data_IF_862804519693
#
_entry.id   IF_862804519693
#
_cell.length_a   1.000
_cell.length_b   1.000
_cell.length_c   1.000
_cell.angle_alpha   90.00
_cell.angle_beta   90.00
_cell.angle_gamma   90.00
#
_symmetry.space_group_name_H-M   'P 1'
#
loop_
_entity.id
_entity.type
_entity.pdbx_description
1 polymer ?
#
# COMPACT_ATOMS: atom_id res chain seq x y z
N UNK A 1 -11.33 36.76 15.83
CA UNK A 1 -11.03 35.52 15.47
C UNK A 1 -9.64 35.03 15.37
N UNK A 2 -9.31 34.21 16.02
CA UNK A 2 -7.77 33.92 16.06
C UNK A 2 -7.74 33.17 14.60
N UNK A 3 -6.45 33.82 13.67
CA UNK A 3 -6.70 33.16 12.44
C UNK A 3 -5.75 32.02 12.75
N UNK A 4 -6.55 30.65 12.36
CA UNK A 4 -5.99 29.08 12.49
C UNK A 4 -4.43 29.75 11.29
N UNK A 5 -3.69 28.86 11.28
CA UNK A 5 -2.58 28.57 10.34
C UNK A 5 -2.77 27.14 9.70
N UNK A 6 -2.45 26.84 8.37
CA UNK A 6 -2.50 25.99 7.71
C UNK A 6 -2.01 24.33 8.86
N UNK A 7 -2.56 23.64 9.03
CA UNK A 7 -1.68 22.70 9.84
C UNK A 7 -1.81 21.25 8.61
N UNK A 8 -1.06 20.10 9.09
CA UNK A 8 -0.75 19.02 8.69
C UNK A 8 -1.47 18.18 9.53
N UNK A 9 -2.11 17.28 8.55
CA UNK A 9 -3.15 16.05 9.10
C UNK A 9 -2.72 14.78 8.42
N UNK A 10 -2.49 13.89 9.09
CA UNK A 10 -2.83 12.60 8.42
C UNK A 10 -4.36 12.08 8.21
N UNK A 11 -4.37 11.72 7.12
CA UNK A 11 -6.02 10.98 7.06
C UNK A 11 -6.02 9.74 7.42
N UNK A 12 -7.26 9.60 8.26
CA UNK A 12 -7.81 7.98 8.88
C UNK A 12 -8.28 7.28 8.51
N UNK A 13 -9.37 7.90 7.40
CA UNK A 13 -10.50 7.18 7.07
C UNK A 13 -11.02 8.31 6.97
N UNK A 14 -11.42 7.84 4.70
CA UNK A 14 -12.24 8.70 4.26
C UNK A 14 -13.42 8.11 4.51
N UNK A 15 -14.73 9.02 4.54
CA UNK A 15 -16.16 8.58 4.68
C UNK A 15 -17.16 9.27 3.50
N UNK A 16 -17.71 9.15 3.31
CA UNK A 16 -18.86 9.78 2.23
C UNK A 16 -19.03 11.39 2.01
N UNK A 17 -19.08 11.36 3.78
CA UNK A 17 -19.31 13.02 4.24
C UNK A 17 -18.57 13.60 4.66
N UNK A 18 -17.07 13.30 5.38
CA UNK A 18 -16.47 13.49 6.40
C UNK A 18 -14.97 12.35 6.30
N UNK A 19 -14.08 13.04 6.35
CA UNK A 19 -12.83 12.29 6.64
C UNK A 19 -12.26 12.31 8.09
N UNK A 20 -11.84 11.19 8.56
CA UNK A 20 -11.17 11.13 10.17
C UNK A 20 -9.94 11.46 10.12
N UNK A 21 -9.26 12.78 10.70
CA UNK A 21 -8.10 12.99 10.51
C UNK A 21 -7.20 12.98 12.11
N UNK A 22 -5.95 13.43 12.09
CA UNK A 22 -4.81 13.49 12.96
C UNK A 22 -4.18 14.46 12.95
N UNK A 23 -4.20 15.37 13.93
CA UNK A 23 -3.02 16.36 13.48
C UNK A 23 -1.89 15.87 13.96
N UNK A 24 -1.16 16.28 13.40
CA UNK A 24 0.04 15.44 13.26
C UNK A 24 1.06 15.90 14.32
N UNK A 25 0.92 17.19 14.61
CA UNK A 25 1.62 17.80 15.95
C UNK A 25 0.84 17.74 17.41
N UNK A 26 0.04 17.36 17.02
CA UNK A 26 -0.58 16.76 18.90
C UNK A 26 -1.17 15.61 18.81
N UNK A 27 -1.43 14.66 17.96
CA UNK A 27 -1.54 13.41 18.11
C UNK A 27 -3.44 13.11 18.00
N UNK A 28 -4.22 14.33 18.25
CA UNK A 28 -5.28 14.69 18.50
C UNK A 28 -6.34 13.95 16.98
N UNK A 29 -7.24 13.27 17.44
CA UNK A 29 -8.11 12.80 16.25
C UNK A 29 -9.19 13.73 16.20
N UNK A 30 -9.42 14.30 14.57
CA UNK A 30 -10.71 15.12 14.34
C UNK A 30 -11.36 14.35 13.29
N UNK A 31 -12.58 15.41 13.21
CA UNK A 31 -13.30 14.86 11.78
C UNK A 31 -13.23 16.24 11.06
N UNK A 32 -13.13 15.80 10.00
CA UNK A 32 -12.90 17.04 8.94
C UNK A 32 -14.15 17.08 7.83
N UNK A 33 -14.86 18.19 8.03
CA UNK A 33 -16.18 18.08 6.71
C UNK A 33 -15.29 19.14 5.70
N UNK A 34 -14.83 18.83 4.75
CA UNK A 34 -14.90 19.87 3.49
C UNK A 34 -15.96 20.52 3.13
N UNK A 35 -15.70 21.89 2.46
CA UNK A 35 -16.57 22.17 1.88
C UNK A 35 -17.28 21.99 0.89
N UNK A 36 -16.26 21.38 0.06
CA UNK A 36 -16.99 20.23 -1.24
C UNK A 36 -16.98 19.02 -0.85
N UNK A 37 -17.65 18.54 -1.20
CA UNK A 37 -17.31 16.85 -0.61
C UNK A 37 -17.02 15.97 -1.91
N UNK A 38 -16.85 16.74 -3.35
CA UNK A 38 -16.27 15.60 -3.92
C UNK A 38 -14.49 15.77 -4.15
N UNK A 39 -13.93 16.81 -3.08
CA UNK A 39 -12.63 16.97 -2.83
C UNK A 39 -11.99 15.35 -2.43
N UNK A 40 -12.80 14.71 -1.54
CA UNK A 40 -12.33 13.15 -0.80
C UNK A 40 -12.11 12.18 -1.76
N UNK A 41 -12.30 12.20 -3.70
CA UNK A 41 -12.22 10.97 -3.97
C UNK A 41 -10.90 11.30 -4.37
N UNK A 42 -9.68 11.49 -4.76
CA UNK A 42 -8.36 12.05 -4.64
C UNK A 42 -7.71 11.58 -3.87
N UNK A 43 -7.85 11.28 -2.72
CA UNK A 43 -7.02 11.55 -1.34
C UNK A 43 -7.46 9.68 -1.15
N UNK A 44 -6.14 9.56 -0.28
CA UNK A 44 -6.68 8.37 0.57
C UNK A 44 -5.87 7.93 2.18
N UNK A 45 -5.78 7.12 2.73
CA UNK A 45 -5.39 6.37 3.96
C UNK A 45 -4.26 7.08 4.37
N UNK A 46 -3.27 7.22 5.11
CA UNK A 46 -1.90 7.51 4.95
C UNK A 46 -1.34 8.58 4.47
N UNK A 47 -2.03 9.13 3.61
CA UNK A 47 -1.67 10.96 3.01
C UNK A 47 -1.72 11.72 3.80
N UNK A 48 -0.95 12.75 4.00
CA UNK A 48 -0.82 13.66 4.80
C UNK A 48 -1.61 14.74 4.34
N UNK A 49 -2.50 15.63 4.69
CA UNK A 49 -3.26 17.14 4.33
C UNK A 49 -2.57 18.34 4.97
N UNK A 50 -2.59 19.18 4.03
CA UNK A 50 -1.63 20.14 4.41
C UNK A 50 -3.18 21.13 4.40
N UNK A 51 -4.52 21.69 6.03
CA UNK A 51 -5.22 22.31 6.16
C UNK A 51 -5.36 23.63 6.39
N UNK A 52 -5.99 24.35 5.74
CA UNK A 52 -6.16 26.19 6.11
C UNK A 52 -7.59 25.35 7.05
N UNK A 53 -7.43 25.87 8.55
CA UNK A 53 -8.97 25.77 9.39
C UNK A 53 -9.70 27.47 8.93
N UNK A 54 -10.69 27.27 8.47
CA UNK A 54 -11.72 28.43 8.70
C UNK A 54 -12.39 27.98 10.37
N UNK A 55 -13.17 26.60 10.73
CA UNK A 55 -13.60 27.04 12.04
C UNK A 55 -13.17 25.23 12.28
N UNK A 56 -13.19 25.45 14.35
CA UNK A 56 -13.17 24.15 14.78
C UNK A 56 -14.01 24.45 15.52
N UNK A 57 -14.82 23.27 16.00
CA UNK A 57 -15.69 23.21 17.09
C UNK A 57 -15.94 21.54 17.83
N UNK A 58 -16.35 21.98 18.86
CA UNK A 58 -16.67 20.36 19.47
C UNK A 58 -18.43 20.38 19.40
N UNK A 59 -18.56 19.22 19.05
CA UNK A 59 -19.94 18.90 18.95
C UNK A 59 -20.08 17.24 19.30
N UNK A 60 -20.96 16.50 20.86
CA UNK A 60 -21.07 15.86 21.78
C UNK A 60 -19.77 15.34 21.48
N UNK A 61 -18.89 14.06 21.88
CA UNK A 61 -17.77 14.14 22.06
C UNK A 61 -16.52 13.96 21.03
N UNK A 62 -16.64 15.13 19.84
CA UNK A 62 -15.99 14.74 18.94
C UNK A 62 -15.33 16.32 18.57
N UNK A 63 -13.91 15.86 18.00
CA UNK A 63 -13.76 17.56 17.71
C UNK A 63 -13.91 17.28 15.83
N UNK A 64 -14.49 18.73 15.67
CA UNK A 64 -14.66 18.61 13.87
C UNK A 64 -14.23 20.41 13.68
N UNK A 65 -13.44 19.76 12.39
CA UNK A 65 -13.02 20.69 11.59
C UNK A 65 -13.80 21.22 10.18
N UNK A 66 -13.46 22.58 9.63
CA UNK A 66 -13.59 22.59 7.94
C UNK A 66 -12.38 23.81 8.11
N UNK A 67 -12.72 23.61 6.66
CA UNK A 67 -11.35 24.43 5.62
C UNK A 67 -10.95 24.35 4.63
N UNK A 68 -9.90 24.58 4.02
CA UNK A 68 -9.72 24.22 2.55
C UNK A 68 -8.41 23.80 2.67
N UNK A 69 -8.27 22.58 2.12
CA UNK A 69 -7.21 21.70 1.91
C UNK A 69 -6.29 22.56 0.40
N UNK A 70 -5.15 23.52 1.22
CA UNK A 70 -4.21 24.04 0.43
C UNK A 70 -3.21 23.14 -0.23
N UNK A 71 -2.93 21.43 0.68
CA UNK A 71 -1.73 20.88 -0.52
C UNK A 71 -2.15 19.13 0.33
N UNK A 72 -1.34 18.10 -0.44
CA UNK A 72 -1.58 17.05 -0.06
C UNK A 72 -0.12 16.08 -0.57
N UNK A 73 0.11 15.44 0.27
CA UNK A 73 1.38 14.37 0.42
C UNK A 73 1.89 13.05 0.94
N UNK A 74 2.13 12.34 -0.18
CA UNK A 74 2.67 10.75 0.97
C UNK A 74 3.62 11.17 1.58
N UNK A 75 3.89 11.20 3.04
CA UNK A 75 4.67 11.31 4.25
C UNK A 75 5.01 10.15 4.96
N UNK A 76 5.78 9.46 4.59
CA UNK A 76 5.88 8.09 5.35
C UNK A 76 6.83 7.93 6.49
N UNK A 77 7.16 9.30 6.91
CA UNK A 77 7.71 9.63 8.44
C UNK A 77 6.60 10.05 9.23
N UNK A 78 5.48 10.67 8.59
CA UNK A 78 4.42 10.92 9.38
C UNK A 78 3.74 9.64 10.45
N UNK A 79 3.71 8.78 9.29
CA UNK A 79 3.09 7.60 9.59
C UNK A 79 3.94 6.12 11.02
N UNK A 80 5.06 6.90 11.41
CA UNK A 80 5.68 6.63 12.65
C UNK A 80 6.01 4.95 12.74
N UNK A 81 6.25 4.62 11.23
CA UNK A 81 6.56 3.31 11.03
C UNK A 81 7.88 3.00 11.54
N UNK A 82 7.90 1.48 12.36
CA UNK A 82 8.84 0.41 12.45
C UNK A 82 8.96 -0.31 11.22
N UNK A 83 10.18 -0.34 10.20
CA UNK A 83 10.53 -0.85 9.27
C UNK A 83 10.10 -2.31 9.35
N UNK A 84 9.92 -3.06 8.20
CA UNK A 84 9.41 -4.44 7.99
C UNK A 84 10.51 -4.89 7.98
N UNK A 85 10.54 -6.46 9.22
CA UNK A 85 12.02 -7.37 8.82
C UNK A 85 12.26 -7.56 7.08
N UNK A 86 13.41 -7.93 7.36
CA UNK A 86 13.80 -8.68 6.13
C UNK A 86 14.64 -10.20 6.27
N UNK A 87 14.42 -10.99 6.20
CA UNK A 87 14.72 -12.57 6.54
C UNK A 87 15.52 -13.32 5.20
N UNK A 88 16.92 -13.94 5.43
CA UNK A 88 18.01 -14.35 4.46
C UNK A 88 17.68 -15.49 4.23
N UNK A 89 17.20 -16.53 2.80
CA UNK A 89 17.08 -17.83 3.13
C UNK A 89 17.87 -18.57 2.24
N UNK A 90 19.64 -17.74 2.30
CA UNK A 90 20.01 -18.62 1.03
C UNK A 90 20.09 -17.61 -0.23
N UNK A 91 21.28 -18.37 -0.64
CA UNK A 91 21.14 -18.63 -2.26
C UNK A 91 20.16 -18.77 -3.19
N UNK A 92 19.81 -17.91 -3.60
CA UNK A 92 18.50 -18.48 -5.01
C UNK A 92 19.04 -18.85 -5.93
N UNK A 93 18.93 -19.97 -6.71
CA UNK A 93 19.39 -20.55 -7.79
C UNK A 93 18.37 -21.67 -8.18
N UNK A 94 17.75 -20.81 -9.37
CA UNK A 94 16.76 -21.25 -10.19
C UNK A 94 16.54 -22.60 -10.73
N UNK A 95 18.21 -23.01 -11.42
CA UNK A 95 18.61 -24.06 -11.86
C UNK A 95 17.90 -25.63 -10.74
N UNK A 96 18.29 -25.25 -9.08
CA UNK A 96 17.97 -26.19 -8.39
C UNK A 96 16.28 -26.08 -8.33
N UNK A 97 15.60 -25.25 -8.16
CA UNK A 97 14.09 -25.14 -7.80
C UNK A 97 13.37 -25.68 -8.84
N UNK A 98 13.23 -24.94 -10.14
CA UNK A 98 12.60 -25.36 -11.28
C UNK A 98 13.19 -26.13 -12.44
N UNK A 99 14.66 -26.49 -12.26
CA UNK A 99 15.54 -27.34 -13.10
C UNK A 99 15.58 -27.02 -14.34
N UNK A 100 16.74 -27.62 -15.14
CA UNK A 100 17.07 -26.91 -16.41
C UNK A 100 16.81 -26.43 -17.45
N UNK A 101 14.73 -27.08 -17.65
CA UNK A 101 14.06 -27.09 -18.59
C UNK A 101 13.68 -24.98 -18.71
N UNK A 102 13.82 -24.61 -17.43
CA UNK A 102 13.56 -23.18 -17.06
C UNK A 102 14.66 -22.31 -18.03
N UNK A 103 16.08 -22.92 -17.80
CA UNK A 103 17.15 -22.08 -18.49
C UNK A 103 17.08 -20.92 -19.30
N UNK A 104 16.60 -21.22 -20.31
CA UNK A 104 16.36 -19.83 -21.08
C UNK A 104 15.38 -18.65 -20.37
N UNK A 105 14.50 -18.86 -19.71
CA UNK A 105 13.31 -18.01 -18.93
C UNK A 105 14.32 -17.26 -18.09
N UNK A 106 15.30 -17.55 -17.38
CA UNK A 106 16.33 -17.08 -16.39
C UNK A 106 17.65 -16.67 -17.03
N UNK A 107 17.87 -16.87 -18.15
CA UNK A 107 19.46 -16.57 -18.76
C UNK A 107 19.73 -15.36 -19.04
N UNK A 108 19.15 -14.27 -18.59
CA UNK A 108 18.86 -12.74 -18.35
C UNK A 108 19.55 -12.44 -16.86
N UNK A 109 18.92 -12.87 -16.08
CA UNK A 109 19.64 -13.08 -14.68
C UNK A 109 20.47 -13.25 -13.74
N UNK A 110 20.63 -15.03 -14.98
CA UNK A 110 21.88 -15.22 -14.67
C UNK A 110 23.25 -14.96 -14.94
N UNK A 111 23.31 -13.93 -15.97
CA UNK A 111 24.04 -13.39 -16.21
C UNK A 111 24.56 -12.06 -15.15
N UNK A 112 23.94 -11.72 -14.30
CA UNK A 112 24.27 -11.25 -13.01
C UNK A 112 24.73 -11.97 -11.77
N UNK A 113 24.76 -13.55 -11.68
CA UNK A 113 25.09 -14.53 -11.54
C UNK A 113 24.02 -14.61 -10.01
N UNK A 114 23.77 -15.93 -9.37
CA UNK A 114 23.21 -16.05 -8.27
C UNK A 114 23.56 -14.67 -7.45
N UNK A 115 22.01 -14.85 -6.68
CA UNK A 115 21.62 -14.01 -5.81
C UNK A 115 20.75 -13.97 -4.43
N UNK A 116 21.08 -13.88 -3.31
CA UNK A 116 20.32 -14.32 -2.01
C UNK A 116 19.10 -13.94 -2.17
N UNK A 117 18.12 -14.81 -1.92
CA UNK A 117 17.03 -15.00 -1.54
C UNK A 117 16.57 -14.05 -0.04
N UNK A 118 15.36 -13.20 -0.02
CA UNK A 118 15.04 -12.90 1.18
C UNK A 118 13.53 -12.85 1.36
N UNK A 119 12.79 -13.00 2.49
CA UNK A 119 11.37 -13.04 3.01
C UNK A 119 11.19 -11.88 4.27
N UNK A 120 10.44 -10.87 3.32
CA UNK A 120 9.81 -9.99 3.47
C UNK A 120 8.83 -9.87 5.23
N UNK A 121 9.08 -9.40 5.97
CA UNK A 121 7.87 -9.58 6.86
C UNK A 121 6.73 -8.88 6.54
N UNK A 122 5.67 -9.84 6.97
CA UNK A 122 4.29 -9.67 6.51
C UNK A 122 3.13 -8.86 8.11
N UNK A 123 2.97 -7.56 8.44
CA UNK A 123 2.14 -7.11 9.28
C UNK A 123 0.63 -7.73 9.13
N UNK A 124 0.13 -7.99 10.07
CA UNK A 124 -1.43 -7.90 9.83
C UNK A 124 -2.16 -7.69 11.28
N UNK A 125 -3.43 -7.18 11.68
CA UNK A 125 -4.13 -7.52 13.18
C UNK A 125 -3.52 -9.04 13.69
N UNK A 126 -3.54 -9.90 12.89
CA UNK A 126 -4.02 -11.69 13.09
C UNK A 126 -3.18 -11.74 12.72
N UNK A 127 -2.02 -12.63 13.41
CA UNK A 127 -1.20 -13.97 12.84
C UNK A 127 -1.89 -15.13 12.82
N UNK A 128 -1.72 -15.94 11.31
CA UNK A 128 -2.02 -17.21 11.09
C UNK A 128 -0.63 -17.83 11.69
N UNK A 129 -1.09 -18.66 12.83
CA UNK A 129 0.15 -19.64 13.54
C UNK A 129 0.13 -20.83 13.29
N UNK A 130 -1.21 -21.64 12.22
CA UNK A 130 -0.81 -22.39 11.11
C UNK A 130 -2.15 -22.34 9.96
N UNK A 131 -1.28 -23.05 8.92
CA UNK A 131 -2.61 -22.56 7.36
C UNK A 131 -3.17 -24.22 7.63
N UNK A 132 -3.82 -24.67 8.63
CA UNK A 132 -4.63 -25.45 8.81
C UNK A 132 -5.88 -25.23 9.54
N UNK A 133 -5.46 -23.96 10.41
CA UNK A 133 -6.50 -23.32 11.14
C UNK A 133 -7.93 -22.93 9.89
N UNK A 134 -8.63 -23.75 10.20
CA UNK A 134 -9.73 -23.22 9.44
C UNK A 134 -10.86 -22.54 9.56
N UNK A 135 -10.76 -22.10 10.89
CA UNK A 135 -11.98 -21.59 11.94
C UNK A 135 -11.40 -19.99 11.93
N UNK A 136 -10.22 -19.44 11.55
CA UNK A 136 -9.39 -18.24 11.23
C UNK A 136 -10.31 -17.63 10.34
N UNK A 137 -10.98 -16.38 10.78
CA UNK A 137 -11.49 -14.95 10.19
C UNK A 137 -10.08 -14.20 9.88
N UNK A 138 -9.25 -14.06 8.87
CA UNK A 138 -8.23 -13.31 8.13
C UNK A 138 -9.53 -12.34 7.71
N UNK A 139 -8.90 -10.88 8.21
CA UNK A 139 -9.96 -9.36 7.97
C UNK A 139 -9.75 -9.13 6.15
N UNK A 140 -8.57 -9.39 6.24
CA UNK A 140 -8.13 -9.33 4.21
C UNK A 140 -9.38 -9.91 3.66
N UNK A 141 -9.27 -11.31 4.02
CA UNK A 141 -10.39 -12.56 2.99
C UNK A 141 -11.92 -11.79 3.68
N UNK A 142 -12.24 -11.36 5.15
CA UNK A 142 -13.34 -11.11 5.36
C UNK A 142 -13.78 -9.68 4.96
N UNK A 143 -12.75 -8.49 4.56
CA UNK A 143 -12.71 -7.64 3.76
C UNK A 143 -13.38 -7.85 1.97
N UNK A 144 -12.40 -8.62 1.55
CA UNK A 144 -13.19 -9.40 0.27
C UNK A 144 -14.53 -10.13 0.16
N UNK A 145 -14.56 -10.53 0.99
CA UNK A 145 -15.62 -11.20 1.30
C UNK A 145 -16.85 -10.10 1.49
N UNK A 146 -16.77 -9.02 2.04
CA UNK A 146 -17.88 -8.04 1.70
C UNK A 146 -18.02 -7.29 0.72
N UNK A 147 -16.81 -6.85 0.19
CA UNK A 147 -16.84 -6.17 -1.14
C UNK A 147 -17.60 -6.80 -2.15
N UNK A 148 -17.31 -8.12 -2.53
CA UNK A 148 -17.78 -9.20 -3.04
C UNK A 148 -19.16 -9.17 -2.98
N UNK A 149 -19.62 -8.84 -2.05
CA UNK A 149 -21.41 -9.54 -1.16
C UNK A 149 -21.88 -7.73 -1.50
N UNK A 150 -21.38 -7.01 -2.31
CA UNK A 150 -21.94 -5.58 -2.72
C UNK A 150 -21.94 -4.25 -1.42
N UNK A 151 -21.01 -5.06 0.02
CA UNK A 151 -20.84 -4.26 0.93
C UNK A 151 -19.49 -3.08 1.24
N UNK A 152 -19.04 -2.19 -0.08
CA UNK A 152 -17.92 -2.00 0.28
C UNK A 152 -17.48 -1.00 0.96
N UNK A 153 -18.59 -0.94 1.79
CA UNK A 153 -17.98 0.54 3.06
C UNK A 153 -18.13 -0.43 4.46
N UNK A 154 -18.48 -1.27 4.24
CA UNK A 154 -17.82 -2.25 5.56
C UNK A 154 -16.60 -2.84 5.29
N UNK A 155 -16.33 -3.70 3.86
CA UNK A 155 -14.81 -4.05 3.67
C UNK A 155 -13.52 -2.95 3.55
N UNK A 156 -13.99 -1.69 3.38
CA UNK A 156 -13.50 -0.41 3.28
C UNK A 156 -13.24 -0.02 5.20
N UNK A 157 -14.28 -0.58 6.27
CA UNK A 157 -14.14 -0.46 7.33
C UNK A 157 -12.87 -1.07 7.71
N UNK A 158 -12.98 -2.38 7.09
CA UNK A 158 -12.09 -3.88 8.57
C UNK A 158 -10.83 -3.33 7.44
N UNK A 159 -10.44 -2.81 6.39
CA UNK A 159 -9.27 -3.11 5.91
C UNK A 159 -8.63 -1.85 6.25
N UNK A 160 -9.21 -0.79 6.66
CA UNK A 160 -8.90 0.53 7.31
C UNK A 160 -8.48 0.52 8.77
N UNK A 161 -9.11 -0.82 9.68
CA UNK A 161 -8.86 -0.83 10.64
C UNK A 161 -7.70 -2.22 11.11
N UNK A 162 -7.29 -2.55 9.60
CA UNK A 162 -5.66 -3.32 9.71
C UNK A 162 -4.83 -2.28 9.78
N UNK A 163 -5.10 -1.06 8.66
CA UNK A 163 -4.44 0.06 9.10
C UNK A 163 -3.96 1.16 10.46
N UNK A 164 -4.80 0.69 10.48
CA UNK A 164 -4.97 1.41 11.70
C UNK A 164 -3.70 0.92 13.31
N UNK A 165 -4.48 -0.50 12.90
CA UNK A 165 -3.33 -1.61 13.60
C UNK A 165 -2.26 -1.26 13.60
N UNK A 166 -1.54 -1.31 12.39
CA UNK A 166 -0.23 -1.00 12.03
C UNK A 166 -0.42 -0.46 10.39
N UNK A 167 0.32 0.71 10.19
CA UNK A 167 0.36 1.28 8.68
C UNK A 167 1.04 0.52 7.80
N UNK A 168 2.35 -0.20 8.08
CA UNK A 168 2.64 -1.57 7.33
C UNK A 168 2.13 -2.94 7.47
N UNK A 169 0.94 -2.79 7.51
CA UNK A 169 0.02 -3.77 6.65
C UNK A 169 -0.13 -3.20 4.98
N UNK A 170 0.65 -4.05 4.33
CA UNK A 170 0.70 -3.65 2.77
C UNK A 170 -0.23 -4.23 2.74
N UNK A 171 -0.79 -5.88 2.90
CA UNK A 171 -2.18 -6.21 2.09
C UNK A 171 -3.57 -5.34 2.80
N UNK A 172 -3.70 -5.06 3.27
CA UNK A 172 -5.09 -3.70 3.72
C UNK A 172 -4.44 -2.17 2.37
N UNK A 173 -3.28 -1.88 2.15
CA UNK A 173 -3.43 -1.09 1.09
C UNK A 173 -3.33 -1.40 -0.17
N UNK A 174 -2.89 -2.80 -0.47
CA UNK A 174 -3.37 -3.62 -1.79
C UNK A 174 -4.90 -3.43 -2.16
N UNK A 175 -5.51 -3.98 -0.65
CA UNK A 175 -6.79 -4.58 -1.21
C UNK A 175 -7.96 -3.35 -1.13
N UNK A 176 -7.19 -2.07 -0.60
CA UNK A 176 -8.36 -0.90 -0.74
C UNK A 176 -7.50 -0.47 -2.68
N UNK A 177 -6.78 -0.36 -2.65
CA UNK A 177 -6.24 -0.19 -4.12
C UNK A 177 -7.32 -1.28 -5.18
N UNK A 178 -7.26 -2.18 -5.23
CA UNK A 178 -8.05 -3.35 -5.73
C UNK A 178 -9.38 -2.32 -6.01
N UNK A 179 -10.30 -1.84 -5.00
CA UNK A 179 -11.52 -1.72 -4.57
C UNK A 179 -11.05 -0.49 -5.46
N UNK A 180 -10.54 0.55 -5.94
CA UNK A 180 -10.35 1.86 -6.21
C UNK A 180 -10.18 1.45 -7.65
N UNK A 181 -9.48 0.33 -8.28
CA UNK A 181 -9.58 -0.04 -9.67
C UNK A 181 -10.58 -1.24 -10.25
N UNK A 182 -11.41 -1.34 -9.69
CA UNK A 182 -12.65 -2.30 -10.03
C UNK A 182 -13.91 -0.67 -10.32
N UNK A 183 -13.62 0.12 -9.55
CA UNK A 183 -14.44 1.37 -10.14
C UNK A 183 -13.36 2.53 -10.92
N UNK A 184 -12.19 2.00 -11.62
CA UNK A 184 -11.29 3.08 -12.45
C UNK A 184 -10.84 4.16 -11.92
N UNK A 185 -10.69 4.45 -10.11
CA UNK A 185 -9.84 5.28 -10.00
C UNK A 185 -8.79 5.07 -9.55
N UNK A 186 -7.86 5.61 -10.73
CA UNK A 186 -6.85 5.37 -11.08
C UNK A 186 -5.62 6.21 -9.86
N UNK A 187 -6.13 7.34 -10.18
CA UNK A 187 -5.02 8.11 -9.48
C UNK A 187 -5.32 7.73 -7.34
N UNK A 188 -6.01 7.83 -6.96
CA UNK A 188 -6.22 7.34 -5.23
C UNK A 188 -5.48 5.39 -5.35
N UNK A 189 -5.92 4.77 -6.76
CA UNK A 189 -5.35 3.17 -6.87
C UNK A 189 -3.96 3.61 -6.54
N UNK A 190 -3.19 4.53 -7.81
CA UNK A 190 -1.86 5.03 -7.40
C UNK A 190 -1.10 5.22 -6.01
N UNK A 191 -1.59 6.08 -5.49
CA UNK A 191 -1.51 6.91 -3.65
C UNK A 191 -1.66 5.74 -2.79
N UNK A 192 -2.18 4.52 -3.24
CA UNK A 192 -2.16 3.54 -1.72
C UNK A 192 -1.13 2.45 -2.40
N UNK A 193 -1.00 1.91 -3.37
CA UNK A 193 0.48 1.26 -3.85
C UNK A 193 1.82 2.04 -3.83
N UNK A 194 1.70 3.30 -4.06
CA UNK A 194 3.17 3.85 -4.12
C UNK A 194 3.26 4.11 -2.18
N UNK A 195 2.16 4.19 -1.38
CA UNK A 195 2.11 4.47 0.09
C UNK A 195 2.80 2.49 0.53
N UNK A 196 2.20 1.86 0.21
CA UNK A 196 2.80 0.69 0.44
C UNK A 196 3.79 0.40 -0.12
N UNK A 197 4.62 0.43 -1.46
CA UNK A 197 6.20 0.49 -1.87
C UNK A 197 7.07 1.41 -1.05
N UNK A 198 6.55 2.92 -0.41
CA UNK A 198 7.08 3.15 -0.10
C UNK A 198 7.60 2.89 1.50
N UNK A 199 6.44 2.24 1.80
CA UNK A 199 6.83 1.65 3.23
C UNK A 199 7.72 0.59 3.50
N UNK A 200 7.50 -0.13 2.24
CA UNK A 200 8.54 -1.47 2.15
C UNK A 200 9.62 -1.04 1.69
N UNK A 201 10.31 -0.08 1.05
CA UNK A 201 10.87 0.83 0.82
C UNK A 201 12.31 0.83 2.15
N UNK A 202 11.13 1.21 3.17
CA UNK A 202 11.66 1.37 4.59
C UNK A 202 12.72 0.29 4.61
N UNK A 203 12.72 -0.72 4.60
CA UNK A 203 13.49 -2.32 4.64
C UNK A 203 14.38 -2.22 3.32
N UNK A 204 13.98 -2.11 2.19
CA UNK A 204 15.50 -2.38 1.59
C UNK A 204 16.21 -1.20 0.78
N UNK A 205 17.57 -1.65 1.24
CA UNK A 205 18.56 -0.78 1.14
C UNK A 205 19.04 -0.31 -0.39
N UNK A 206 19.48 0.80 -0.76
CA UNK A 206 19.32 1.62 -2.13
C UNK A 206 20.64 0.80 -2.85
N UNK A 207 21.39 -0.11 -2.26
CA UNK A 207 22.01 -0.74 -2.99
C UNK A 207 21.70 -2.71 -2.74
N UNK A 208 20.18 -2.95 -2.82
CA UNK A 208 19.73 -4.52 -2.41
C UNK A 208 19.86 -4.93 -3.78
N UNK A 209 20.88 -6.10 -3.71
CA UNK A 209 21.39 -6.69 -4.95
C UNK A 209 20.29 -8.33 -4.48
N UNK A 210 19.40 -8.71 -3.97
CA UNK A 210 18.56 -9.83 -3.48
C UNK A 210 17.40 -10.04 -4.45
N UNK A 211 16.61 -11.19 -4.06
CA UNK A 211 15.56 -11.16 -4.62
C UNK A 211 14.78 -11.69 -3.38
N UNK A 212 13.50 -11.21 -4.03
CA UNK A 212 12.19 -11.33 -3.22
C UNK A 212 11.32 -12.58 -3.91
N UNK A 213 11.31 -13.62 -3.83
CA UNK A 213 10.81 -14.73 -4.80
C UNK A 213 8.88 -14.51 -4.52
N UNK A 214 8.45 -14.93 -5.42
CA UNK A 214 6.91 -15.10 -5.25
C UNK A 214 6.58 -16.21 -4.28
N UNK A 215 7.32 -17.44 -4.78
CA UNK A 215 7.41 -18.66 -4.00
C UNK A 215 7.17 -18.46 -2.17
N UNK A 216 8.10 -17.17 -1.62
CA UNK A 216 7.68 -16.93 -0.54
C UNK A 216 6.09 -15.87 -0.21
N UNK A 217 5.12 -16.80 0.40
CA UNK A 217 3.97 -16.06 0.66
C UNK A 217 4.48 -14.76 1.58
N UNK A 218 4.99 -14.20 2.20
CA UNK A 218 5.00 -12.67 2.58
C UNK A 218 5.69 -11.81 2.02
N UNK A 219 6.45 -12.07 0.76
CA UNK A 219 6.96 -11.50 -0.25
C UNK A 219 5.79 -10.68 -0.73
N UNK A 220 4.50 -11.62 -1.19
CA UNK A 220 3.62 -11.37 -2.37
C UNK A 220 3.00 -9.88 -1.78
N UNK A 221 2.09 -9.40 -0.77
CA UNK A 221 1.87 -8.11 -0.50
C UNK A 221 2.52 -7.23 -1.30
N UNK A 222 4.04 -6.81 -0.82
CA UNK A 222 4.58 -6.03 -1.46
C UNK A 222 4.82 -6.37 -2.90
N UNK A 223 5.18 -7.62 -3.35
CA UNK A 223 5.46 -7.50 -5.15
C UNK A 223 4.22 -7.04 -5.60
N UNK A 224 3.00 -7.29 -4.97
CA UNK A 224 1.72 -6.90 -5.14
C UNK A 224 1.71 -5.32 -5.62
N UNK A 225 2.13 -4.82 -4.73
CA UNK A 225 2.28 -3.32 -4.63
C UNK A 225 2.97 -2.38 -5.88
N UNK A 226 4.15 -3.67 -6.36
CA UNK A 226 4.75 -3.17 -6.97
C UNK A 226 3.97 -3.21 -8.70
N UNK A 227 3.63 -4.46 -8.62
CA UNK A 227 2.63 -4.67 -9.73
C UNK A 227 1.60 -3.53 -9.93
N UNK A 228 0.83 -3.20 -9.02
CA UNK A 228 0.02 -2.52 -8.72
C UNK A 228 0.53 -0.99 -9.10
N UNK A 229 1.20 -0.88 -8.51
CA UNK A 229 1.36 0.67 -8.87
C UNK A 229 2.11 1.11 -10.44
N UNK A 230 2.81 -0.03 -11.16
CA UNK A 230 2.79 0.05 -12.24
C UNK A 230 1.82 -0.42 -12.91
N UNK A 231 0.59 -0.59 -12.95
CA UNK A 231 -0.34 -0.83 -13.93
C UNK A 231 -1.37 0.39 -13.21
N UNK A 232 -1.57 1.21 -12.02
CA UNK A 232 -1.93 2.58 -12.00
C UNK A 232 -1.04 3.50 -13.08
N UNK A 233 -0.09 3.79 -12.80
CA UNK A 233 0.80 4.34 -13.64
C UNK A 233 0.71 4.52 -15.17
N UNK A 234 0.09 3.25 -15.60
CA UNK A 234 -0.09 2.74 -16.85
C UNK A 234 -1.27 3.66 -17.70
N UNK A 235 -2.26 3.09 -16.43
CA UNK A 235 -3.62 3.64 -16.40
C UNK A 235 -4.13 5.15 -16.19
N UNK A 236 -2.98 5.90 -15.68
CA UNK A 236 -2.65 7.41 -15.95
C UNK A 236 -1.83 7.91 -16.92
N UNK A 237 -1.51 6.94 -17.38
CA UNK A 237 -0.56 7.44 -19.51
C UNK A 237 1.14 7.75 -18.85
N UNK A 238 1.28 7.80 -17.63
CA UNK A 238 2.75 7.70 -16.73
C UNK A 238 3.67 6.42 -17.49
N UNK A 239 3.82 6.24 -18.95
CA UNK A 239 4.66 5.43 -19.31
C UNK A 239 5.80 5.04 -18.79
N UNK A 240 6.69 5.86 -19.14
CA UNK A 240 7.99 5.72 -18.42
C UNK A 240 8.00 5.30 -17.13
N UNK A 241 7.22 5.67 -15.30
CA UNK A 241 7.45 5.73 -14.30
C UNK A 241 6.75 4.36 -14.33
N UNK A 242 5.30 3.60 -15.00
CA UNK A 242 5.28 2.46 -15.21
C UNK A 242 6.29 1.00 -15.74
N UNK A 243 7.08 1.74 -16.59
CA UNK A 243 7.97 0.58 -17.08
C UNK A 243 9.20 0.96 -16.37
N UNK A 244 9.83 1.47 -15.26
CA UNK A 244 10.49 1.22 -14.27
C UNK A 244 9.63 0.62 -12.80
N UNK A 245 8.70 0.83 -12.79
CA UNK A 245 8.10 -0.26 -11.47
C UNK A 245 8.01 -1.82 -12.13
N UNK A 246 7.88 -1.72 -12.98
CA UNK A 246 8.02 -3.36 -13.99
C UNK A 246 9.17 -3.70 -14.16
N UNK A 247 10.06 -3.25 -14.21
CA UNK A 247 11.51 -3.34 -14.47
C UNK A 247 12.13 -3.68 -13.06
N UNK A 248 11.63 -3.03 -12.13
CA UNK A 248 12.04 -2.88 -10.24
C UNK A 248 11.17 -4.06 -10.04
N UNK A 249 10.02 -5.03 -10.09
CA UNK A 249 8.84 -5.80 -9.84
C UNK A 249 10.14 -6.97 -10.27
N UNK A 250 10.37 -6.95 -11.96
CA UNK A 250 10.83 -7.89 -12.62
C UNK A 250 12.34 -8.46 -11.68
N UNK A 251 12.94 -7.22 -11.57
CA UNK A 251 14.38 -7.64 -11.22
C UNK A 251 14.34 -8.55 -9.58
N UNK A 252 13.15 -8.22 -8.56
CA UNK A 252 13.03 -8.49 -7.58
C UNK A 252 12.45 -9.86 -7.03
N UNK A 253 11.39 -10.57 -7.87
CA UNK A 253 10.98 -11.28 -8.41
C UNK A 253 11.10 -11.91 -9.90
N UNK A 254 12.60 -12.62 -10.12
CA UNK A 254 12.39 -13.10 -11.61
C UNK A 254 11.16 -14.09 -11.90
N UNK A 255 10.95 -15.11 -10.59
CA UNK A 255 10.01 -16.21 -10.65
C UNK A 255 8.32 -15.32 -11.12
N UNK A 256 8.41 -14.28 -10.74
CA UNK A 256 6.92 -13.64 -11.02
C UNK A 256 6.66 -13.64 -12.34
N UNK A 257 6.06 -14.28 -13.03
CA UNK A 257 5.93 -14.28 -14.46
C UNK A 257 4.68 -13.53 -15.33
N UNK A 258 4.09 -12.52 -13.58
CA UNK A 258 3.27 -11.70 -14.14
C UNK A 258 4.05 -10.34 -14.44
N UNK A 259 4.88 -10.08 -13.81
CA UNK A 259 5.87 -9.16 -13.83
C UNK A 259 6.44 -9.20 -15.15
N UNK A 260 6.63 -10.30 -15.64
CA UNK A 260 7.39 -10.51 -16.86
C UNK A 260 6.55 -10.07 -18.30
N UNK A 261 5.57 -10.82 -18.34
CA UNK A 261 4.38 -10.39 -19.17
C UNK A 261 3.91 -9.27 -19.35
N UNK A 262 3.88 -8.56 -18.25
CA UNK A 262 3.33 -7.12 -18.35
C UNK A 262 4.80 -6.29 -18.99
N UNK A 263 5.83 -6.49 -18.40
CA UNK A 263 7.32 -5.84 -18.91
C UNK A 263 7.12 -5.70 -20.44
N UNK A 264 6.81 -6.96 -21.06
CA UNK A 264 6.96 -7.56 -22.81
C UNK A 264 6.12 -6.90 -23.48
N UNK A 265 4.85 -6.20 -22.32
CA UNK A 265 3.46 -5.75 -23.32
C UNK A 265 3.11 -4.32 -23.25
N UNK A 266 4.11 -3.86 -21.98
CA UNK A 266 4.34 -2.21 -22.24
C UNK A 266 5.21 -1.58 -23.29
#
# INVERSE_FOLDING_TARGET
MTKLFSKDYLIIHIKSKHTNIQDLKTGQELIFRPQRQHYLMDYVEGETLTISPEKEWEFKNNTYLTGEVTDSKIDINSLNIKPLGLTEHGIWDPMQIYGEEMKDEFEEYLKGGLRKSYEMEQRSSVKIESPEDDTFDDPITNAMDLFNQGDPDKATTVLVNELRHDWACLDAHNHLAIMDNRWKHYLPMKKRYEIAVKIADLTIPDDFNGVLTWGCIDNRPFLRSLQGCGLALWHLGEKDNALRIFERSHRLSPDDGRSAVLYKGA
#
